data_IF_995962642396
#
_entry.id   IF_995962642396
#
_cell.length_a   1.000
_cell.length_b   1.000
_cell.length_c   1.000
_cell.angle_alpha   90.00
_cell.angle_beta   90.00
_cell.angle_gamma   90.00
#
_symmetry.space_group_name_H-M   'P 1'
#
loop_
_entity.id
_entity.type
_entity.pdbx_description
1 polymer ?
#
# COMPACT_ATOMS: atom_id res chain seq x y z
N UNK A 1 24.63 -8.42 -3.12
CA UNK A 1 23.24 -8.66 -2.34
C UNK A 1 23.01 -7.99 -1.62
N UNK A 2 22.31 -6.63 -2.01
CA UNK A 2 21.58 -5.54 -1.25
C UNK A 2 20.73 -6.46 -0.17
N UNK A 3 20.73 -5.76 1.44
CA UNK A 3 20.33 -6.15 2.28
C UNK A 3 19.12 -5.39 2.67
N UNK A 4 17.92 -5.61 2.99
CA UNK A 4 16.88 -4.73 3.25
C UNK A 4 16.76 -4.41 4.68
N UNK A 5 16.96 -2.94 4.97
CA UNK A 5 16.95 -3.07 6.21
C UNK A 5 15.52 -2.26 7.04
N UNK A 6 14.59 -2.35 7.39
CA UNK A 6 13.21 -1.91 7.68
C UNK A 6 13.29 -0.46 7.86
N UNK A 7 14.04 -0.09 8.92
CA UNK A 7 14.17 1.45 9.43
C UNK A 7 14.50 1.88 9.06
N UNK A 8 15.13 1.83 7.77
CA UNK A 8 15.78 2.65 6.66
C UNK A 8 15.07 2.85 5.45
N UNK A 9 14.27 1.99 5.30
CA UNK A 9 13.28 2.62 4.15
C UNK A 9 12.03 3.26 4.90
N UNK A 10 11.58 3.35 6.01
CA UNK A 10 10.53 4.08 7.29
C UNK A 10 11.22 5.53 7.19
N UNK A 11 13.06 5.66 7.59
CA UNK A 11 13.34 6.87 6.81
C UNK A 11 13.61 7.38 6.28
N UNK A 12 13.16 6.63 5.43
CA UNK A 12 13.48 6.98 3.86
C UNK A 12 12.06 7.58 3.26
N UNK A 13 11.09 7.25 4.36
CA UNK A 13 9.38 7.61 4.16
C UNK A 13 9.77 9.50 3.50
N UNK A 14 9.04 10.48 2.99
CA UNK A 14 9.41 11.73 3.03
C UNK A 14 7.66 12.10 3.47
N UNK A 15 8.18 13.04 4.85
CA UNK A 15 7.10 13.58 5.35
C UNK A 15 6.28 14.68 4.98
N UNK A 16 6.63 15.30 4.25
CA UNK A 16 5.89 16.19 3.26
C UNK A 16 5.52 15.77 2.32
N UNK A 17 5.43 15.06 1.12
CA UNK A 17 5.27 14.10 0.67
C UNK A 17 3.72 13.06 0.79
N UNK A 18 3.83 12.48 2.04
CA UNK A 18 2.89 11.58 2.72
C UNK A 18 1.97 12.58 2.81
N UNK A 19 2.37 13.83 4.21
CA UNK A 19 1.21 14.82 4.48
C UNK A 19 0.55 15.26 3.52
N UNK A 20 0.61 15.45 2.13
CA UNK A 20 0.16 16.04 1.22
C UNK A 20 -0.84 14.93 0.76
N UNK A 21 -0.88 13.68 0.78
CA UNK A 21 -1.32 12.37 0.13
C UNK A 21 -2.55 12.34 1.22
N UNK A 22 -2.26 12.87 2.71
CA UNK A 22 -3.56 12.52 3.60
C UNK A 22 -4.28 13.59 3.52
N UNK A 23 -4.03 14.88 2.96
CA UNK A 23 -4.35 16.26 3.23
C UNK A 23 -5.36 16.39 2.20
N UNK A 24 -5.36 15.33 0.46
CA UNK A 24 -6.02 15.26 -0.38
C UNK A 24 -6.96 13.95 -0.13
N UNK A 25 -6.59 13.07 0.67
CA UNK A 25 -7.18 11.90 0.86
C UNK A 25 -8.52 12.66 1.75
N UNK A 26 -8.15 13.18 2.69
CA UNK A 26 -8.96 13.86 3.80
C UNK A 26 -10.47 14.67 3.02
N UNK A 27 -10.08 15.42 1.80
CA UNK A 27 -10.95 15.70 0.79
C UNK A 27 -11.76 14.98 0.01
N UNK A 28 -12.00 13.79 -0.43
CA UNK A 28 -12.90 13.10 -1.17
C UNK A 28 -13.68 12.62 -0.08
N UNK A 29 -14.68 12.16 -1.15
CA UNK A 29 -16.37 12.05 -0.32
C UNK A 29 -15.85 10.68 0.02
N UNK A 30 -16.30 9.72 1.13
CA UNK A 30 -16.30 8.72 1.95
C UNK A 30 -16.45 7.72 0.92
N UNK A 31 -17.35 8.18 0.15
CA UNK A 31 -17.99 6.80 -1.02
C UNK A 31 -17.37 7.70 -2.72
N UNK A 32 -17.03 6.59 -3.45
CA UNK A 32 -16.40 7.58 -4.75
C UNK A 32 -17.72 6.80 -5.80
N UNK A 33 -17.94 7.64 -6.72
CA UNK A 33 -18.71 7.19 -7.60
C UNK A 33 -17.79 6.34 -9.05
N UNK A 34 -16.74 6.36 -8.69
CA UNK A 34 -15.73 5.25 -9.37
C UNK A 34 -15.28 4.32 -8.77
N UNK A 35 -14.79 2.74 -9.49
CA UNK A 35 -13.94 1.93 -8.84
C UNK A 35 -12.42 1.97 -8.12
N UNK A 36 -12.26 3.76 -8.95
CA UNK A 36 -10.72 3.81 -8.10
C UNK A 36 -10.57 5.36 -8.97
N UNK A 37 -9.52 6.10 -8.02
CA UNK A 37 -9.35 7.74 -8.43
C UNK A 37 -8.17 7.46 -7.97
N UNK A 38 -7.11 8.22 -8.82
CA UNK A 38 -5.95 8.53 -8.46
C UNK A 38 -6.15 9.74 -7.25
N UNK A 39 -5.53 9.43 -6.52
CA UNK A 39 -5.25 10.20 -5.11
C UNK A 39 -3.83 11.53 -5.44
N UNK A 40 -2.84 10.57 -6.01
CA UNK A 40 -1.19 11.63 -6.53
C UNK A 40 -0.45 10.29 -6.49
N UNK A 41 0.91 10.89 -6.46
CA UNK A 41 2.01 10.05 -6.51
C UNK A 41 2.85 10.41 -5.39
N UNK A 42 3.96 9.05 -4.70
CA UNK A 42 4.63 9.08 -3.83
C UNK A 42 5.84 8.71 -4.99
N UNK A 43 6.64 9.64 -4.85
CA UNK A 43 7.64 9.35 -5.84
C UNK A 43 7.56 9.09 -7.40
N UNK A 44 7.70 7.42 -7.59
CA UNK A 44 7.37 7.03 -8.43
C UNK A 44 5.83 5.80 -8.88
N UNK A 45 5.33 6.10 -7.24
CA UNK A 45 4.17 5.38 -6.97
C UNK A 45 3.36 5.91 -7.16
N UNK A 46 1.77 5.60 -8.18
CA UNK A 46 1.12 6.01 -8.10
C UNK A 46 -0.22 5.46 -6.49
N UNK A 47 -0.32 6.40 -6.28
CA UNK A 47 -1.58 6.29 -4.82
C UNK A 47 -2.92 5.96 -5.63
N UNK A 48 -4.04 5.08 -5.23
CA UNK A 48 -5.24 5.61 -5.53
C UNK A 48 -6.07 4.90 -4.79
N UNK A 49 -7.27 5.67 -4.48
CA UNK A 49 -8.22 5.36 -3.77
C UNK A 49 -9.23 4.30 -4.37
N UNK A 50 -10.01 3.03 -3.89
CA UNK A 50 -10.51 2.31 -4.25
C UNK A 50 -11.71 2.07 -3.49
N UNK A 51 -12.90 2.43 -4.39
CA UNK A 51 -14.79 2.63 -3.73
C UNK A 51 -14.53 0.64 -3.51
N UNK A 52 -14.37 0.04 -1.74
CA UNK A 52 -14.66 -1.37 -1.73
C UNK A 52 -15.62 -1.53 -2.50
N UNK A 53 -17.44 -0.76 -1.77
CA UNK A 53 -18.11 -1.59 -2.08
C UNK A 53 -18.02 -2.12 -3.72
N UNK A 54 -17.60 -1.17 -4.74
CA UNK A 54 -17.84 -0.92 -6.43
C UNK A 54 -16.64 -2.98 -6.72
N UNK A 55 -15.18 -2.24 -6.04
CA UNK A 55 -14.48 -3.24 -6.50
C UNK A 55 -14.83 -4.63 -6.15
N UNK A 56 -15.42 -4.83 -4.87
CA UNK A 56 -15.73 -6.07 -4.33
C UNK A 56 -16.50 -7.15 -5.28
N UNK A 57 -17.43 -6.34 -5.63
CA UNK A 57 -18.33 -7.22 -7.02
C UNK A 57 -18.05 -8.42 -7.78
N UNK A 58 -16.00 -7.69 -8.28
CA UNK A 58 -15.43 -8.70 -9.02
C UNK A 58 -14.06 -8.80 -8.59
N UNK A 59 -13.77 -8.33 -7.05
CA UNK A 59 -12.50 -8.87 -6.45
C UNK A 59 -12.87 -8.83 -4.51
N UNK A 60 -13.60 -10.02 -4.81
CA UNK A 60 -14.09 -9.93 -2.75
C UNK A 60 -13.28 -9.82 -1.77
N UNK A 61 -11.76 -9.99 -2.09
CA UNK A 61 -11.09 -9.38 -0.88
C UNK A 61 -10.68 -8.14 -0.42
N UNK A 62 -11.30 -7.54 -1.09
CA UNK A 62 -11.63 -6.26 -1.38
C UNK A 62 -12.93 -5.55 -0.42
N UNK A 63 -13.69 -6.51 0.18
CA UNK A 63 -14.71 -6.77 1.12
C UNK A 63 -13.66 -6.68 2.51
N UNK A 64 -12.59 -7.03 2.81
CA UNK A 64 -11.34 -7.18 3.93
C UNK A 64 -10.83 -6.19 3.82
N UNK A 65 -9.78 -6.23 3.08
CA UNK A 65 -8.62 -5.54 2.56
C UNK A 65 -8.81 -3.74 2.62
N UNK A 66 -8.06 -3.17 3.64
CA UNK A 66 -8.36 -1.31 3.53
C UNK A 66 -6.37 -1.12 2.78
N UNK A 67 -5.84 -2.09 2.19
CA UNK A 67 -4.94 -0.91 1.06
C UNK A 67 -4.11 -2.73 0.78
N UNK A 68 -3.24 -2.65 -0.74
CA UNK A 68 -2.28 -3.67 -1.28
C UNK A 68 -1.56 -3.21 -2.04
N UNK A 69 -0.78 -3.65 -2.90
CA UNK A 69 0.56 -3.70 -3.93
C UNK A 69 0.28 -4.51 -4.68
N UNK A 70 1.33 -4.82 -5.91
CA UNK A 70 1.21 -5.44 -6.36
C UNK A 70 1.65 -7.00 -6.00
N UNK A 71 2.62 -6.61 -5.12
CA UNK A 71 3.12 -8.29 -3.66
C UNK A 71 2.36 -8.65 -3.19
N UNK A 72 1.05 -8.05 -2.92
CA UNK A 72 0.07 -8.61 -2.14
C UNK A 72 -0.16 -10.56 -2.03
N UNK A 73 -0.96 -10.93 -1.13
CA UNK A 73 -1.14 -11.73 -1.55
C UNK A 73 -1.96 -12.71 -2.84
N UNK A 74 -2.71 -11.55 -2.76
CA UNK A 74 -3.87 -11.60 -4.14
C UNK A 74 -4.28 -10.80 -4.81
N UNK A 75 -2.94 -9.74 -4.90
CA UNK A 75 -3.24 -8.77 -6.11
C UNK A 75 -2.41 -8.04 -6.61
N UNK A 76 -1.75 -9.41 -7.25
CA UNK A 76 -0.81 -9.16 -8.30
C UNK A 76 -1.54 -8.51 -9.48
N UNK A 77 -2.70 -8.22 -9.59
CA UNK A 77 -3.47 -7.77 -11.00
C UNK A 77 -2.87 -5.88 -10.56
N UNK A 78 -2.85 -5.80 -9.58
CA UNK A 78 -2.73 -4.40 -9.04
C UNK A 78 -0.92 -4.17 -9.77
N UNK A 79 -0.79 -3.36 -10.67
CA UNK A 79 0.27 -2.42 -11.28
C UNK A 79 1.55 -2.92 -10.46
N UNK A 80 2.54 -3.11 -11.04
CA UNK A 80 3.78 -2.58 -9.70
C UNK A 80 4.13 -1.30 -9.05
N UNK A 81 3.74 -0.30 -10.37
CA UNK A 81 4.30 0.93 -9.33
C UNK A 81 2.71 1.57 -8.88
N UNK A 82 1.72 1.20 -8.61
CA UNK A 82 0.61 1.54 -7.98
C UNK A 82 0.48 0.61 -6.23
N UNK A 83 0.18 1.57 -5.55
CA UNK A 83 -0.64 1.07 -4.20
C UNK A 83 -2.14 1.74 -4.11
N UNK A 84 -2.88 0.55 -4.11
CA UNK A 84 -4.55 0.72 -3.50
C UNK A 84 -4.51 1.06 -2.12
N UNK A 85 -5.36 2.13 -1.97
CA UNK A 85 -6.23 2.30 -0.37
C UNK A 85 -7.72 2.73 -0.45
N UNK A 86 -8.32 2.05 0.32
CA UNK A 86 -9.73 2.13 0.10
C UNK A 86 -10.43 3.35 0.69
N UNK A 87 -11.65 3.80 0.26
CA UNK A 87 -12.01 5.14 0.65
C UNK A 87 -13.01 5.18 1.91
N UNK A 88 -13.24 5.58 2.51
CA UNK A 88 -13.98 6.69 3.56
C UNK A 88 -13.14 5.78 5.00
N UNK A 89 -11.79 6.12 4.88
CA UNK A 89 -10.82 5.81 6.22
C UNK A 89 -10.28 6.64 6.76
N UNK A 90 -10.34 7.59 8.08
CA UNK A 90 -10.06 8.04 8.90
C UNK A 90 -8.67 8.96 8.49
N UNK A 91 -8.09 10.04 8.07
CA UNK A 91 -6.79 10.26 7.64
C UNK A 91 -6.00 9.68 8.47
N UNK A 92 -5.87 9.70 10.03
CA UNK A 92 -4.65 8.92 10.65
C UNK A 92 -4.77 7.46 10.59
N UNK A 93 -5.74 6.70 9.91
CA UNK A 93 -5.96 5.33 9.39
C UNK A 93 -5.10 5.16 8.20
N UNK A 94 -5.84 6.28 7.41
CA UNK A 94 -5.70 6.51 5.52
C UNK A 94 -3.26 5.99 5.90
N UNK A 95 -2.98 7.44 6.32
CA UNK A 95 -1.69 7.46 6.71
C UNK A 95 -0.52 6.63 7.33
N UNK A 96 -1.14 5.46 8.34
CA UNK A 96 -0.95 4.83 8.54
C UNK A 96 -0.79 3.32 7.81
N UNK A 97 -1.79 2.84 7.00
CA UNK A 97 -2.08 2.02 5.93
C UNK A 97 -1.31 2.25 4.79
N UNK A 98 -0.71 3.86 3.93
CA UNK A 98 -0.63 4.20 3.21
C UNK A 98 1.14 3.70 3.72
N UNK A 99 1.91 4.63 4.67
CA UNK A 99 2.96 4.00 5.07
C UNK A 99 3.23 2.12 5.41
N UNK A 100 2.26 1.36 5.54
CA UNK A 100 2.52 0.01 5.58
C UNK A 100 2.65 -0.50 4.16
N UNK A 101 1.79 0.01 2.95
CA UNK A 101 1.82 -0.53 2.14
C UNK A 101 3.05 -0.45 1.11
N UNK A 102 3.56 0.86 1.39
CA UNK A 102 4.44 1.19 1.19
C UNK A 102 5.97 0.32 1.43
N UNK A 103 6.16 0.53 2.58
CA UNK A 103 7.13 -0.31 2.80
C UNK A 103 6.84 -1.88 2.78
N UNK A 104 5.85 -2.39 3.24
CA UNK A 104 5.50 -3.96 2.69
C UNK A 104 6.18 -4.24 1.02
N UNK A 105 5.44 -2.94 0.13
CA UNK A 105 5.58 -3.22 -0.80
C UNK A 105 7.19 -3.53 -1.57
N UNK A 106 7.88 -2.26 -1.09
CA UNK A 106 9.63 -1.98 -0.94
C UNK A 106 9.82 -3.55 -0.25
N UNK A 107 9.37 -4.25 0.18
CA UNK A 107 10.15 -5.28 0.93
C UNK A 107 10.07 -6.59 0.29
N UNK A 108 8.42 -6.47 -0.11
CA UNK A 108 8.48 -7.52 -1.08
C UNK A 108 9.28 -7.68 -2.17
N UNK A 109 9.20 -6.89 -3.52
CA UNK A 109 9.67 -6.68 -4.32
C UNK A 109 11.29 -7.42 -4.42
N UNK A 110 12.31 -6.78 -2.83
CA UNK A 110 13.30 -6.87 -2.68
C UNK A 110 13.55 -8.70 -2.49
N UNK A 111 12.80 -8.47 -1.24
CA UNK A 111 12.75 -10.23 -1.04
C UNK A 111 12.46 -11.23 -2.22
N UNK A 112 11.52 -10.75 -3.21
CA UNK A 112 11.54 -11.92 -4.42
C UNK A 112 12.31 -11.71 -5.72
N UNK A 113 12.47 -10.68 -5.80
CA UNK A 113 13.36 -10.41 -6.96
C UNK A 113 15.19 -10.22 -6.72
N UNK A 114 15.28 -10.00 -5.67
CA UNK A 114 17.21 -9.81 -5.03
C UNK A 114 17.23 -11.19 -4.40
N UNK A 115 16.62 -11.71 -3.55
CA UNK A 115 16.45 -12.60 -2.69
C UNK A 115 15.93 -14.28 -3.01
N UNK A 116 15.58 -14.10 -4.05
CA UNK A 116 14.32 -15.16 -5.01
C UNK A 116 13.54 -15.76 -4.21
N UNK A 117 13.03 -14.72 -3.05
CA UNK A 117 12.02 -15.83 -2.76
C UNK A 117 10.58 -15.88 -2.82
N UNK A 118 9.57 -17.00 -2.49
CA UNK A 118 8.90 -17.48 -2.74
C UNK A 118 7.70 -16.48 -2.65
N UNK A 119 6.60 -16.30 -2.75
CA UNK A 119 5.66 -14.91 -2.43
C UNK A 119 5.13 -15.33 -1.06
N UNK A 120 4.63 -16.62 -0.49
CA UNK A 120 4.45 -17.02 0.67
C UNK A 120 5.32 -16.42 1.98
N UNK A 121 6.42 -17.13 1.63
CA UNK A 121 7.80 -16.83 2.70
C UNK A 121 8.00 -15.13 2.39
N UNK A 122 8.39 -14.92 1.35
CA UNK A 122 8.33 -13.06 1.36
C UNK A 122 7.76 -12.29 2.26
N UNK A 123 6.40 -12.96 2.38
CA UNK A 123 4.54 -11.99 2.62
C UNK A 123 5.18 -12.06 4.05
N UNK A 124 5.16 -13.66 4.77
CA UNK A 124 5.66 -13.76 5.98
C UNK A 124 6.65 -12.79 6.63
N UNK A 125 7.68 -12.65 6.24
CA UNK A 125 9.03 -11.80 6.73
C UNK A 125 8.64 -10.37 6.62
N UNK A 126 8.11 -9.71 5.48
CA UNK A 126 7.50 -8.48 5.34
C UNK A 126 6.92 -8.09 5.98
N UNK A 127 5.56 -8.98 6.38
CA UNK A 127 4.41 -8.75 7.01
C UNK A 127 5.10 -7.84 8.45
N UNK A 128 5.88 -9.19 8.63
CA UNK A 128 6.00 -9.51 10.68
C UNK A 128 7.04 -8.06 10.71
N UNK A 129 8.14 -7.77 9.53
CA UNK A 129 9.33 -6.52 9.74
C UNK A 129 8.05 -5.35 10.15
N UNK A 130 7.11 -5.36 8.89
CA UNK A 130 6.00 -4.16 8.78
C UNK A 130 5.22 -4.00 10.36
N UNK A 131 5.10 -4.71 10.91
CA UNK A 131 4.13 -4.86 12.23
C UNK A 131 5.10 -4.51 13.30
N UNK A 132 6.38 -4.96 13.49
CA UNK A 132 7.03 -4.52 14.53
C UNK A 132 7.89 -3.49 13.98
N UNK A 133 7.51 -2.30 13.18
CA UNK A 133 7.84 -0.85 12.62
C UNK A 133 6.36 0.20 13.58
N UNK A 134 5.28 -0.67 13.56
CA UNK A 134 4.01 -0.17 14.48
C UNK A 134 3.01 -0.11 13.24
N UNK A 135 3.23 -0.25 11.69
CA UNK A 135 2.34 -0.34 10.57
C UNK A 135 1.32 -1.10 10.62
#
# INVERSE_FOLDING_TARGET
>A
MKRIVPYQLFESLSSVAIDRLVDDYSELPNELSEEAVILGTYHHLIVKVIEPNLLSQSRPEWDIYKGSHHWGKKTDYIPENEIWIVSGLDPKVFRRILNHEIIEREMMRALEEEHGMDRQTAWNQAHFYVKQMGF
#
